data_IF_749886411894
#
_entry.id   IF_749886411894
#
_cell.length_a   1.000
_cell.length_b   1.000
_cell.length_c   1.000
_cell.angle_alpha   90.00
_cell.angle_beta   90.00
_cell.angle_gamma   90.00
#
_symmetry.space_group_name_H-M   'P 1'
#
loop_
_entity.id
_entity.type
_entity.pdbx_description
1 polymer ?
#
# COMPACT_ATOMS: atom_id res chain seq x y z
N UNK A 1 -0.70 5.07 12.45
CA UNK A 1 0.18 4.30 13.09
C UNK A 1 1.00 4.56 11.78
N UNK A 2 2.43 4.20 12.04
CA UNK A 2 3.75 4.78 11.14
C UNK A 2 3.90 3.05 10.19
N UNK A 3 3.43 3.61 8.49
CA UNK A 3 3.84 2.84 7.69
C UNK A 3 5.31 2.88 7.25
N UNK A 4 5.65 1.80 6.53
CA UNK A 4 7.03 1.75 6.41
C UNK A 4 8.01 2.60 5.23
N UNK A 5 7.00 2.49 3.94
CA UNK A 5 6.66 3.14 2.99
C UNK A 5 5.21 3.18 2.64
N UNK A 6 5.08 5.03 2.42
CA UNK A 6 3.44 5.13 2.05
C UNK A 6 3.59 6.07 0.97
N UNK A 7 2.83 6.06 -0.19
CA UNK A 7 2.34 7.14 -1.24
C UNK A 7 0.98 7.90 -0.42
N UNK A 8 0.79 9.06 -0.63
CA UNK A 8 -0.36 10.18 -0.28
C UNK A 8 -0.54 10.96 -1.78
N UNK A 9 -1.40 10.59 -2.50
CA UNK A 9 -1.87 11.39 -3.39
C UNK A 9 -0.38 11.44 -4.44
N UNK A 10 0.13 10.32 -4.23
CA UNK A 10 1.43 10.38 -5.32
C UNK A 10 1.03 10.25 -6.87
N UNK A 11 2.08 10.22 -7.41
CA UNK A 11 2.23 10.23 -9.14
C UNK A 11 3.42 9.75 -9.94
N UNK A 12 3.49 8.96 -10.56
CA UNK A 12 4.25 8.19 -10.90
C UNK A 12 5.25 7.87 -10.10
N UNK A 13 5.30 7.02 -9.59
CA UNK A 13 6.46 6.72 -8.21
C UNK A 13 6.76 4.90 -8.57
N UNK A 14 7.88 4.79 -8.37
CA UNK A 14 8.57 3.10 -8.72
C UNK A 14 8.97 3.00 -7.19
N UNK A 15 9.13 1.76 -6.44
CA UNK A 15 9.62 1.31 -5.48
C UNK A 15 10.06 0.00 -5.74
N UNK A 16 11.14 0.18 -6.22
CA UNK A 16 11.67 -1.36 -6.66
C UNK A 16 13.00 -2.06 -6.02
N UNK A 17 13.27 -3.42 -6.05
CA UNK A 17 14.65 -3.54 -4.98
C UNK A 17 14.37 -3.26 -3.47
N UNK A 18 13.62 -2.74 -2.68
CA UNK A 18 13.53 -2.30 -1.41
C UNK A 18 13.35 -3.76 -0.51
N UNK A 19 13.89 -3.28 0.54
CA UNK A 19 13.69 -4.57 1.53
C UNK A 19 12.88 -3.49 2.70
N UNK A 20 11.56 -3.36 3.23
CA UNK A 20 10.60 -3.21 4.05
C UNK A 20 9.91 -4.01 4.89
N UNK A 21 10.36 -3.89 6.38
CA UNK A 21 9.96 -4.55 7.50
C UNK A 21 10.27 -3.12 8.78
N UNK A 22 8.83 -4.14 9.55
CA UNK A 22 8.80 -3.53 10.91
C UNK A 22 8.34 -2.29 10.58
N UNK A 23 7.21 -2.00 10.37
CA UNK A 23 6.32 -1.20 10.14
C UNK A 23 5.12 -1.40 11.51
N UNK A 24 4.18 -0.38 11.56
CA UNK A 24 3.51 -0.64 12.96
C UNK A 24 2.04 -0.51 12.36
N UNK A 25 1.80 -0.46 11.11
CA UNK A 25 0.67 -0.04 9.64
C UNK A 25 0.78 -1.24 9.11
N UNK A 26 0.97 -0.44 7.61
CA UNK A 26 1.32 -1.44 6.68
C UNK A 26 2.92 -1.14 6.23
N UNK A 27 3.60 -2.24 6.11
CA UNK A 27 4.70 -2.27 5.20
C UNK A 27 4.89 -1.23 4.03
N UNK A 28 4.23 -1.59 3.08
CA UNK A 28 4.11 -0.74 1.79
C UNK A 28 3.23 -0.27 1.61
N UNK A 29 2.41 0.45 1.23
CA UNK A 29 1.00 1.14 1.09
C UNK A 29 1.42 1.77 -0.42
N UNK A 30 0.02 2.05 -1.12
CA UNK A 30 -0.52 3.27 -1.61
C UNK A 30 -1.48 3.43 -1.43
N UNK A 31 -1.71 5.41 -0.96
CA UNK A 31 -2.97 5.47 -0.58
C UNK A 31 -3.16 7.06 -1.10
N UNK A 32 -4.04 7.73 -0.74
CA UNK A 32 -4.48 9.29 -0.90
C UNK A 32 -6.05 9.54 -0.23
N UNK A 33 -6.33 10.99 -0.28
CA UNK A 33 -8.03 11.11 -0.16
C UNK A 33 -8.75 10.63 -1.26
N UNK A 34 -9.81 9.49 0.03
CA UNK A 34 -11.12 8.93 -0.77
C UNK A 34 -11.85 9.05 -2.36
N UNK A 35 -12.26 10.29 -1.54
CA UNK A 35 -13.18 11.16 -2.27
C UNK A 35 -13.36 12.36 -2.31
N UNK A 36 -12.25 13.15 -2.69
CA UNK A 36 -11.82 14.32 -3.54
C UNK A 36 -11.80 14.43 -4.69
N UNK A 37 -13.38 15.73 -4.70
CA UNK A 37 -13.41 16.08 -6.25
C UNK A 37 -14.97 15.71 -5.99
N UNK A 38 -16.07 15.65 -6.83
CA UNK A 38 -16.95 16.12 -7.42
C UNK A 38 -17.05 14.98 -7.92
N UNK A 39 -17.00 14.15 -9.01
CA UNK A 39 -17.02 12.81 -10.04
C UNK A 39 -15.89 11.64 -9.53
N UNK A 40 -16.16 10.87 -9.63
CA UNK A 40 -15.63 9.27 -9.89
C UNK A 40 -14.41 9.60 -10.53
N UNK A 41 -13.99 10.17 -11.55
CA UNK A 41 -12.70 10.87 -12.49
C UNK A 41 -12.01 11.38 -11.23
N UNK A 42 -12.44 12.95 -11.08
CA UNK A 42 -11.68 13.57 -10.02
C UNK A 42 -11.30 12.58 -8.68
N UNK A 43 -12.33 11.99 -7.56
CA UNK A 43 -11.53 11.04 -7.00
C UNK A 43 -10.39 10.55 -7.24
N UNK A 44 -10.08 9.86 -8.31
CA UNK A 44 -9.15 8.87 -9.05
C UNK A 44 -7.46 10.14 -9.33
N UNK A 45 -8.01 11.09 -9.68
CA UNK A 45 -7.16 12.34 -9.89
C UNK A 45 -6.37 13.06 -8.99
N UNK A 46 -7.21 12.66 -7.50
CA UNK A 46 -7.11 13.39 -6.15
C UNK A 46 -6.06 12.54 -5.42
N UNK A 47 -6.38 11.00 -5.67
CA UNK A 47 -5.49 9.83 -5.07
C UNK A 47 -4.23 9.41 -5.33
N UNK A 48 -3.34 8.46 -5.01
CA UNK A 48 -2.08 8.21 -5.70
C UNK A 48 -2.86 7.33 -6.82
N UNK A 49 -1.38 7.32 -8.01
CA UNK A 49 -1.58 6.47 -9.40
C UNK A 49 -0.69 6.50 -10.40
N UNK A 50 -0.24 5.24 -10.75
CA UNK A 50 0.75 4.76 -11.86
C UNK A 50 1.68 5.03 -10.93
N UNK A 51 1.31 3.63 -10.20
CA UNK A 51 2.45 3.13 -8.83
C UNK A 51 2.65 2.13 -9.00
N UNK A 52 4.17 1.91 -9.17
CA UNK A 52 4.90 0.26 -9.33
C UNK A 52 5.88 -0.12 -8.05
N UNK A 53 5.38 -1.06 -7.69
CA UNK A 53 5.97 -1.96 -6.65
C UNK A 53 6.14 -3.39 -7.43
N UNK A 54 8.11 -3.29 -7.59
CA UNK A 54 8.37 -4.62 -8.17
C UNK A 54 9.59 -4.88 -7.19
N UNK A 55 9.51 -6.46 -7.22
CA UNK A 55 11.03 -7.28 -6.85
C UNK A 55 11.00 -6.70 -5.35
N UNK A 56 10.53 -6.31 -4.47
CA UNK A 56 10.94 -5.57 -2.95
C UNK A 56 10.94 -7.18 -2.24
N UNK A 57 10.95 -7.03 -1.06
CA UNK A 57 11.17 -7.91 0.28
C UNK A 57 10.18 -7.22 1.04
N UNK A 58 8.94 -7.66 1.20
CA UNK A 58 7.63 -6.75 2.10
C UNK A 58 7.41 -7.70 3.51
N UNK A 59 7.82 -7.63 4.82
CA UNK A 59 7.79 -8.63 5.94
C UNK A 59 7.99 -7.97 7.37
N UNK A 60 7.34 -9.11 7.88
CA UNK A 60 7.64 -9.00 9.25
C UNK A 60 6.75 -7.29 10.11
N UNK A 61 5.87 -7.35 9.48
CA UNK A 61 5.07 -5.88 10.19
C UNK A 61 5.12 -6.36 11.65
N UNK A 62 5.43 -5.21 12.50
CA UNK A 62 5.36 -5.48 13.91
C UNK A 62 3.79 -5.45 14.83
N UNK A 63 3.47 -7.02 14.71
CA UNK A 63 1.98 -7.61 15.29
C UNK A 63 1.54 -7.04 16.59
N UNK A 64 2.64 -7.19 17.59
CA UNK A 64 2.24 -6.94 18.91
C UNK A 64 2.89 -5.62 19.18
N UNK A 65 2.60 -4.43 18.21
CA UNK A 65 2.84 -3.13 19.05
C UNK A 65 1.97 -2.13 19.40
N UNK A 66 2.39 -0.51 18.72
CA UNK A 66 1.09 0.58 19.07
C UNK A 66 0.01 0.84 18.44
N UNK A 67 -0.29 -0.04 17.81
CA UNK A 67 -1.13 0.00 17.02
C UNK A 67 -2.46 -0.18 17.59
N UNK A 68 -3.24 1.09 17.34
CA UNK A 68 -4.81 1.33 18.22
C UNK A 68 -6.10 0.02 18.18
N UNK A 69 -5.56 -0.30 16.77
CA UNK A 69 -6.82 -1.49 16.90
C UNK A 69 -6.39 -2.78 17.39
N UNK A 70 -4.95 -2.80 18.24
CA UNK A 70 -4.60 -4.24 18.56
C UNK A 70 -3.42 -4.34 17.64
N UNK A 71 -3.47 -5.99 17.38
CA UNK A 71 -2.68 -6.78 16.59
C UNK A 71 -2.66 -6.38 15.16
N UNK A 72 -1.26 -6.02 14.95
CA UNK A 72 -1.32 -5.10 13.64
C UNK A 72 -0.05 -5.32 12.30
N UNK A 73 -0.06 -6.31 11.82
CA UNK A 73 1.63 -6.79 10.92
C UNK A 73 0.90 -6.79 9.44
N UNK A 74 1.17 -5.76 8.37
CA UNK A 74 0.33 -5.53 6.84
C UNK A 74 1.35 -5.58 6.22
N UNK A 75 1.30 -6.15 5.13
CA UNK A 75 2.03 -6.45 3.90
C UNK A 75 2.18 -4.76 3.12
N UNK A 76 1.16 -4.81 2.41
CA UNK A 76 0.70 -3.71 1.10
C UNK A 76 -0.96 -3.97 1.35
N UNK A 77 -1.35 -2.49 2.28
CA UNK A 77 -2.70 -2.21 1.37
C UNK A 77 -2.53 -0.92 0.25
N UNK A 78 -3.62 -1.29 -1.14
CA UNK A 78 -4.00 -0.45 -2.04
C UNK A 78 -5.30 -0.09 -1.84
N UNK A 79 -5.20 1.46 -1.30
CA UNK A 79 -6.89 2.14 -0.79
C UNK A 79 -7.40 2.15 -2.11
N UNK A 80 -9.06 2.48 -1.67
CA UNK A 80 -9.91 2.92 -2.48
C UNK A 80 -9.34 3.99 -3.45
N UNK A 81 -9.93 3.81 -4.46
CA UNK A 81 -9.20 4.65 -5.52
C UNK A 81 -8.23 5.23 -6.49
N UNK A 82 -7.51 4.37 -5.05
CA UNK A 82 -5.87 4.18 -6.25
C UNK A 82 -5.75 3.38 -7.52
N UNK A 83 -5.09 4.33 -8.21
CA UNK A 83 -5.14 3.73 -9.97
C UNK A 83 -4.30 3.69 -10.60
N UNK A 84 -4.07 2.45 -11.61
CA UNK A 84 -2.84 2.25 -12.51
C UNK A 84 -1.79 1.46 -11.46
N UNK A 85 -1.98 0.53 -10.57
CA UNK A 85 -0.91 0.20 -9.55
C UNK A 85 -0.26 -1.47 -10.00
N UNK A 86 0.72 -1.32 -9.96
CA UNK A 86 1.28 -2.48 -10.82
C UNK A 86 2.06 -3.04 -9.29
N UNK A 87 1.81 -4.70 -9.08
CA UNK A 87 2.22 -4.88 -7.75
C UNK A 87 3.11 -6.60 -8.43
N UNK A 88 4.37 -6.54 -9.02
CA UNK A 88 4.97 -7.65 -9.65
C UNK A 88 6.34 -7.89 -8.61
N UNK A 89 6.38 -9.38 -8.92
CA UNK A 89 7.56 -10.16 -8.15
C UNK A 89 8.15 -9.54 -7.08
N UNK A 90 7.25 -9.13 -5.76
CA UNK A 90 7.64 -9.01 -4.51
C UNK A 90 6.86 -9.66 -3.33
N UNK A 91 8.16 -10.34 -2.72
CA UNK A 91 8.17 -11.45 -1.83
C UNK A 91 7.71 -10.63 -0.74
N UNK A 92 6.19 -11.19 -0.03
CA UNK A 92 5.76 -10.88 1.11
C UNK A 92 5.98 -12.25 2.11
N UNK A 93 5.91 -11.63 3.05
CA UNK A 93 6.98 -12.89 4.55
C UNK A 93 6.59 -12.70 5.60
N UNK A 94 5.95 -13.17 6.50
CA UNK A 94 5.61 -13.37 8.06
C UNK A 94 4.98 -12.00 8.33
N UNK A 95 4.43 -11.69 7.46
CA UNK A 95 2.85 -10.91 7.96
C UNK A 95 1.78 -11.00 8.21
N UNK A 96 0.80 -10.62 8.85
CA UNK A 96 -0.53 -11.43 9.57
C UNK A 96 -1.21 -11.06 8.25
N UNK A 97 -1.28 -10.36 7.51
CA UNK A 97 -2.28 -9.54 6.95
C UNK A 97 -1.75 -8.89 5.49
N UNK A 98 -2.91 -8.66 4.44
CA UNK A 98 -2.95 -7.72 3.27
C UNK A 98 -1.49 -8.23 2.62
N UNK A 99 -1.39 -9.07 2.17
CA UNK A 99 -0.31 -9.32 1.11
C UNK A 99 -0.39 -9.85 -0.43
N UNK A 100 -0.52 -8.63 -1.38
CA UNK A 100 -1.31 -7.51 -1.05
C UNK A 100 -3.09 -7.37 -1.18
N UNK A 101 -3.40 -6.40 -0.48
CA UNK A 101 -4.98 -6.36 -0.51
C UNK A 101 -4.92 -5.13 -1.11
N UNK A 102 -5.87 -5.15 -2.19
CA UNK A 102 -6.56 -4.05 -2.84
C UNK A 102 -7.74 -3.77 -2.45
N UNK A 103 -8.12 -2.18 -1.79
CA UNK A 103 -9.01 -2.05 -1.28
C UNK A 103 -10.05 -1.14 -1.87
N UNK A 104 -10.96 -2.03 -2.99
CA UNK A 104 -11.43 -1.12 -4.25
C UNK A 104 -10.84 -0.45 -4.97
N UNK A 105 -9.59 -0.58 -4.79
CA UNK A 105 -8.73 -0.05 -5.95
C UNK A 105 -8.42 -0.97 -7.50
N UNK A 106 -8.43 -0.62 -7.92
CA UNK A 106 -7.95 -1.22 -9.70
C UNK A 106 -6.31 -0.72 -9.93
N UNK A 107 -5.78 -2.46 -9.81
CA UNK A 107 -4.30 -2.95 -10.42
C UNK A 107 -4.33 -4.07 -10.68
N UNK A 108 -3.20 -4.76 -11.47
CA UNK A 108 -2.89 -5.81 -11.87
C UNK A 108 -1.44 -6.68 -10.68
N UNK A 109 -2.35 -7.81 -10.39
CA UNK A 109 -1.14 -8.60 -9.46
C UNK A 109 -0.81 -9.99 -10.15
N UNK A 110 0.67 -9.49 -10.41
CA UNK A 110 1.54 -10.69 -11.13
C UNK A 110 2.60 -11.11 -10.33
#
# INVERSE_FOLDING_TARGET
EADGIATNAAKDVIVDHCSIAWATDENLTASGPRFKGATPEEWRENTSRRITFSHCIVGEGLKDSTHAKGAHSMGSLIHDNTGEVLVYGNLYISNNDRNPLFKGARGVRW
#
